data_IF_127993221062
#
_entry.id   IF_127993221062
#
_cell.length_a   1.000
_cell.length_b   1.000
_cell.length_c   1.000
_cell.angle_alpha   90.00
_cell.angle_beta   90.00
_cell.angle_gamma   90.00
#
_symmetry.space_group_name_H-M   'P 1'
#
loop_
_entity.id
_entity.type
_entity.pdbx_description
1 polymer ?
#
# COMPACT_ATOMS: atom_id res chain seq x y z
N UNK A 1 101.45 46.32 34.29
CA UNK A 1 101.60 44.86 33.87
C UNK A 1 100.39 44.44 34.26
N UNK A 2 100.14 44.62 35.43
CA UNK A 2 98.81 43.68 36.19
C UNK A 2 97.81 44.19 36.35
N UNK A 3 98.01 45.63 36.34
CA UNK A 3 96.53 46.48 36.11
C UNK A 3 95.95 46.23 34.65
N UNK A 4 96.65 46.56 33.78
CA UNK A 4 96.03 46.54 32.57
C UNK A 4 95.13 44.41 32.21
N UNK A 5 95.97 43.60 32.96
CA UNK A 5 95.43 42.08 32.64
C UNK A 5 94.34 42.10 33.73
N UNK A 6 93.89 43.02 34.95
CA UNK A 6 92.70 43.26 35.62
C UNK A 6 91.67 44.19 34.97
N UNK A 7 91.64 45.26 34.27
CA UNK A 7 91.34 45.66 33.47
C UNK A 7 90.43 44.66 32.24
N UNK A 8 91.21 43.75 31.88
CA UNK A 8 91.12 43.26 30.90
C UNK A 8 89.97 42.25 31.21
N UNK A 9 90.75 41.54 31.89
CA UNK A 9 89.80 40.82 32.92
C UNK A 9 88.55 40.49 33.58
N UNK A 10 88.39 41.91 33.58
CA UNK A 10 87.14 42.66 34.08
C UNK A 10 86.18 42.74 32.36
N UNK A 11 86.85 43.28 31.82
CA UNK A 11 85.81 43.34 30.29
C UNK A 11 85.94 41.59 29.79
N UNK A 12 86.68 40.59 29.67
CA UNK A 12 86.20 39.73 29.29
C UNK A 12 84.92 38.78 30.48
N UNK A 13 84.96 39.15 31.71
CA UNK A 13 84.23 39.06 32.64
C UNK A 13 82.99 39.06 32.26
N UNK A 14 82.64 40.74 31.70
CA UNK A 14 81.31 41.54 31.62
C UNK A 14 80.63 41.11 30.02
N UNK A 15 81.80 40.58 29.08
CA UNK A 15 81.15 40.32 27.85
C UNK A 15 80.95 38.61 27.74
N UNK A 16 81.28 37.72 28.70
CA UNK A 16 81.03 36.90 29.15
C UNK A 16 79.37 36.68 29.62
N UNK A 17 79.38 37.56 31.10
CA UNK A 17 77.70 37.45 31.63
C UNK A 17 77.00 37.87 30.62
N UNK A 18 77.49 38.99 29.71
CA UNK A 18 76.44 39.79 28.13
C UNK A 18 76.04 38.15 27.13
N UNK A 19 77.04 37.57 26.81
CA UNK A 19 76.67 36.17 25.90
C UNK A 19 75.92 35.32 26.82
N UNK A 20 76.39 35.06 28.10
CA UNK A 20 75.49 34.34 29.00
C UNK A 20 74.16 34.49 29.17
N UNK A 21 73.94 36.03 29.24
CA UNK A 21 72.26 36.49 29.31
C UNK A 21 71.83 36.70 28.07
N UNK A 22 72.51 36.80 26.57
CA UNK A 22 71.75 36.71 25.70
C UNK A 22 71.62 35.27 24.96
N UNK A 23 72.24 34.25 25.47
CA UNK A 23 72.17 32.46 25.13
C UNK A 23 71.08 32.17 25.69
N UNK A 24 70.15 32.16 27.26
CA UNK A 24 69.60 32.51 27.88
C UNK A 24 67.96 32.82 27.44
N UNK A 25 68.24 34.32 26.54
CA UNK A 25 66.97 34.78 26.46
C UNK A 25 66.99 34.14 25.01
N UNK A 26 67.67 33.50 24.09
CA UNK A 26 67.32 32.52 23.12
C UNK A 26 66.51 31.33 23.25
N UNK A 27 67.30 30.66 24.05
CA UNK A 27 66.74 29.49 24.92
C UNK A 27 65.28 29.58 25.48
N UNK A 28 65.31 30.64 26.23
CA UNK A 28 63.89 31.24 26.42
C UNK A 28 63.22 31.36 25.32
N UNK A 29 62.99 31.93 24.24
CA UNK A 29 62.46 32.60 23.27
C UNK A 29 62.42 30.76 22.29
N UNK A 30 63.47 30.09 22.20
CA UNK A 30 63.39 28.81 21.68
C UNK A 30 61.77 27.90 21.88
N UNK A 31 62.26 28.08 23.67
CA UNK A 31 61.30 27.37 24.19
C UNK A 31 59.99 27.57 24.24
N UNK A 32 59.14 28.87 23.94
CA UNK A 32 57.99 29.88 23.74
C UNK A 32 57.50 29.49 22.09
N UNK A 33 58.64 29.78 21.52
CA UNK A 33 58.26 28.72 20.44
C UNK A 33 58.09 26.88 19.55
N UNK A 34 58.86 26.33 20.62
CA UNK A 34 58.25 25.15 20.44
C UNK A 34 57.07 24.77 21.41
N UNK A 35 56.93 25.74 22.28
CA UNK A 35 55.59 25.18 23.23
C UNK A 35 54.28 25.88 22.25
N UNK A 36 54.68 26.81 21.61
CA UNK A 36 53.45 27.50 20.50
C UNK A 36 53.20 26.58 19.19
N UNK A 37 54.50 26.02 18.65
CA UNK A 37 54.17 25.20 17.91
C UNK A 37 53.46 23.91 17.96
N UNK A 38 54.02 22.78 19.53
CA UNK A 38 53.23 21.92 19.46
C UNK A 38 52.01 22.48 19.77
N UNK A 39 51.10 23.49 20.35
CA UNK A 39 49.92 24.03 20.43
C UNK A 39 49.45 24.01 19.28
N UNK A 40 50.07 23.92 17.74
CA UNK A 40 49.28 24.38 16.62
C UNK A 40 49.31 23.21 16.04
N UNK A 41 49.92 22.33 16.35
CA UNK A 41 50.07 21.12 15.93
C UNK A 41 48.49 19.74 16.37
N UNK A 42 48.71 20.53 17.79
CA UNK A 42 47.61 19.69 18.85
C UNK A 42 46.00 20.39 17.95
N UNK A 43 46.02 21.81 18.02
CA UNK A 43 45.08 22.43 17.92
C UNK A 43 44.34 21.84 15.43
N UNK A 44 46.04 21.70 14.68
CA UNK A 44 45.70 21.13 14.13
C UNK A 44 44.77 20.25 13.85
N UNK A 45 45.61 19.09 14.57
CA UNK A 45 44.70 17.82 14.59
C UNK A 45 43.64 17.34 15.10
N UNK A 46 43.21 18.47 16.21
CA UNK A 46 41.71 18.51 16.58
C UNK A 46 40.58 19.03 15.81
N UNK A 47 41.44 19.97 15.05
CA UNK A 47 40.32 20.51 13.40
C UNK A 47 40.17 19.44 12.07
N UNK A 48 41.31 18.43 11.81
CA UNK A 48 41.57 17.82 10.97
C UNK A 48 40.50 16.34 11.44
N UNK A 49 40.49 16.22 12.78
CA UNK A 49 39.35 15.30 13.23
C UNK A 49 38.35 15.92 13.19
N UNK A 50 38.05 16.65 13.48
CA UNK A 50 36.66 17.32 13.72
C UNK A 50 35.78 17.32 11.97
N UNK A 51 37.22 17.58 11.05
CA UNK A 51 36.48 17.84 9.98
C UNK A 51 36.10 16.80 9.06
N UNK A 52 37.06 15.25 9.62
CA UNK A 52 36.71 13.63 8.70
C UNK A 52 34.81 13.49 9.72
N UNK A 53 34.95 14.00 11.32
CA UNK A 53 33.70 13.16 11.46
C UNK A 53 32.54 14.23 10.85
N UNK A 54 32.90 15.39 10.71
CA UNK A 54 31.60 16.04 9.73
C UNK A 54 31.42 15.83 8.33
N UNK A 55 32.56 15.12 7.60
CA UNK A 55 32.36 14.67 6.12
C UNK A 55 31.82 13.13 6.48
N UNK A 56 31.98 12.43 7.28
CA UNK A 56 31.22 11.17 7.71
C UNK A 56 29.43 10.95 7.68
N UNK A 57 29.02 12.61 8.88
CA UNK A 57 28.09 13.01 9.34
C UNK A 57 27.07 13.49 7.92
N UNK A 58 28.21 14.35 6.94
CA UNK A 58 27.12 14.85 5.98
C UNK A 58 27.13 13.53 4.96
N UNK A 59 27.83 12.37 4.78
CA UNK A 59 27.99 11.13 4.05
C UNK A 59 26.45 10.57 4.53
N UNK A 60 26.15 10.07 5.85
CA UNK A 60 25.30 9.53 6.57
C UNK A 60 23.73 10.09 6.66
N UNK A 61 23.81 11.75 6.41
CA UNK A 61 22.64 12.43 5.84
C UNK A 61 22.34 12.08 4.98
N UNK A 62 23.32 12.20 3.85
CA UNK A 62 22.89 11.98 2.06
C UNK A 62 22.22 11.06 2.19
N UNK A 63 22.92 9.39 3.23
CA UNK A 63 22.05 8.10 2.62
C UNK A 63 20.62 8.14 3.61
N UNK A 64 20.77 8.69 4.82
CA UNK A 64 19.09 8.39 5.10
C UNK A 64 17.83 9.90 4.56
N UNK A 65 18.79 10.90 3.26
CA UNK A 65 17.68 11.36 2.70
C UNK A 65 17.67 10.65 1.90
N UNK A 66 18.40 9.80 1.36
CA UNK A 66 17.50 8.97 0.03
C UNK A 66 16.67 8.34 0.46
N UNK A 67 17.05 6.98 1.55
CA UNK A 67 16.14 6.42 2.32
C UNK A 67 14.92 6.91 2.44
N UNK A 68 14.90 7.78 2.58
CA UNK A 68 13.33 9.11 3.31
C UNK A 68 12.70 9.10 2.13
N UNK A 69 13.24 9.01 1.01
CA UNK A 69 12.76 9.79 0.06
C UNK A 69 12.25 8.70 -0.51
N UNK A 70 12.73 7.23 -0.82
CA UNK A 70 12.33 6.21 -1.25
C UNK A 70 11.25 5.38 -0.05
N UNK A 71 11.25 5.96 0.89
CA UNK A 71 9.88 5.65 2.27
C UNK A 71 8.52 6.08 2.12
N UNK A 72 8.86 7.65 1.53
CA UNK A 72 7.52 8.74 1.16
C UNK A 72 7.15 7.90 -0.10
N UNK A 73 8.04 7.53 -1.10
CA UNK A 73 7.21 6.67 -2.77
C UNK A 73 6.39 5.76 -1.83
N UNK A 74 7.16 5.09 -1.16
CA UNK A 74 6.44 3.44 -1.13
C UNK A 74 5.43 3.61 -0.23
N UNK A 75 5.18 4.96 0.62
CA UNK A 75 3.91 5.26 1.57
C UNK A 75 2.96 5.77 0.86
N UNK A 76 3.28 6.64 -0.24
CA UNK A 76 2.35 7.15 -1.56
C UNK A 76 1.58 6.06 -2.63
N UNK A 77 2.53 5.11 -3.07
CA UNK A 77 1.78 4.02 -3.89
C UNK A 77 0.93 3.48 -2.81
N UNK A 78 1.26 2.85 -1.41
CA UNK A 78 0.54 2.30 -0.64
C UNK A 78 -0.68 2.91 -0.56
N UNK A 79 -0.98 4.09 -0.04
CA UNK A 79 -2.19 4.88 -0.25
C UNK A 79 -2.92 4.88 -1.02
N UNK A 80 -2.03 4.59 -2.29
CA UNK A 80 -2.87 4.85 -3.63
C UNK A 80 -3.89 3.39 -4.23
N UNK A 81 -2.99 2.34 -3.56
CA UNK A 81 -3.37 0.47 -3.81
C UNK A 81 -4.47 0.90 -2.42
N UNK A 82 -4.41 1.32 -1.42
CA UNK A 82 -5.60 1.10 -0.34
C UNK A 82 -6.70 1.82 -1.08
N UNK A 83 -6.59 3.19 -1.63
CA UNK A 83 -7.96 3.73 -1.89
C UNK A 83 -8.80 3.01 -2.97
N UNK A 84 -7.68 2.51 -4.24
CA UNK A 84 -8.16 1.89 -4.84
C UNK A 84 -8.97 0.30 -4.59
N UNK A 85 -8.36 -0.23 -3.59
CA UNK A 85 -8.86 -0.98 -3.17
C UNK A 85 -10.80 -1.41 -1.93
N UNK A 86 -10.21 0.15 -1.70
CA UNK A 86 -11.39 0.28 -1.29
C UNK A 86 -12.66 0.49 -1.84
N UNK A 87 -12.59 0.94 -3.14
CA UNK A 87 -13.20 1.61 -4.54
C UNK A 87 -13.91 -0.20 -4.90
N UNK A 88 -13.07 -0.97 -5.29
CA UNK A 88 -13.57 -2.05 -6.03
C UNK A 88 -13.84 -2.93 -4.90
N UNK A 89 -13.56 -2.71 -3.75
CA UNK A 89 -14.61 -3.49 -2.20
C UNK A 89 -16.12 -3.33 -2.42
N UNK A 90 -16.41 -1.56 -2.44
CA UNK A 90 -17.61 -1.08 -2.50
C UNK A 90 -18.30 -1.39 -4.50
N UNK A 91 -17.63 -1.48 -5.38
CA UNK A 91 -18.21 -2.30 -6.23
C UNK A 91 -18.87 -3.45 -6.08
N UNK A 92 -17.49 -4.48 -5.47
CA UNK A 92 -17.78 -5.88 -5.41
C UNK A 92 -19.17 -5.80 -4.30
N UNK A 93 -19.77 -5.00 -3.49
CA UNK A 93 -20.50 -5.13 -2.78
C UNK A 93 -21.77 -4.49 -3.20
N UNK A 94 -21.88 -3.72 -3.91
CA UNK A 94 -22.61 -3.13 -5.13
C UNK A 94 -23.90 -4.30 -5.88
N UNK A 95 -22.52 -4.86 -6.15
CA UNK A 95 -22.70 -6.55 -7.52
C UNK A 95 -23.22 -7.16 -6.65
N UNK A 96 -22.88 -7.41 -5.50
CA UNK A 96 -23.64 -8.75 -4.62
C UNK A 96 -24.85 -8.29 -4.08
N UNK A 97 -25.12 -7.35 -3.40
CA UNK A 97 -26.53 -6.35 -3.28
C UNK A 97 -27.49 -6.73 -4.64
N UNK A 98 -26.98 -6.35 -5.43
CA UNK A 98 -27.57 -5.85 -6.93
C UNK A 98 -28.37 -7.54 -6.96
N UNK A 99 -27.03 -8.46 -7.24
CA UNK A 99 -27.32 -9.71 -7.37
C UNK A 99 -28.48 -10.69 -6.57
N UNK A 100 -28.42 -10.29 -5.33
CA UNK A 100 -29.64 -10.72 -4.12
C UNK A 100 -30.57 -9.83 -5.04
N UNK A 101 -30.77 -8.82 -4.97
CA UNK A 101 -31.81 -8.12 -5.39
C UNK A 101 -32.61 -8.95 -6.56
N UNK A 102 -31.73 -8.97 -7.46
CA UNK A 102 -32.55 -9.95 -8.73
C UNK A 102 -33.03 -11.29 -8.57
N UNK A 103 -31.94 -12.13 -7.79
CA UNK A 103 -32.00 -13.00 -7.29
C UNK A 103 -33.54 -13.20 -6.24
N UNK A 104 -33.91 -12.39 -5.51
CA UNK A 104 -35.12 -12.50 -4.80
C UNK A 104 -36.69 -12.14 -5.86
N UNK A 105 -36.33 -10.81 -6.98
CA UNK A 105 -37.12 -11.03 -8.21
C UNK A 105 -37.89 -12.31 -8.76
N UNK A 106 -36.42 -13.31 -8.92
CA UNK A 106 -36.58 -13.80 -9.30
C UNK A 106 -37.16 -15.22 -8.90
N UNK A 107 -37.26 -15.24 -7.34
CA UNK A 107 -37.44 -16.08 -6.94
C UNK A 107 -39.23 -15.61 -6.06
N UNK A 108 -39.36 -14.08 -6.67
CA UNK A 108 -40.69 -14.10 -6.36
C UNK A 108 -41.41 -14.61 -7.54
N UNK A 109 -40.88 -14.41 -8.78
CA UNK A 109 -41.33 -15.16 -9.74
C UNK A 109 -41.98 -13.66 -10.53
N UNK A 110 -41.44 -12.73 -10.38
CA UNK A 110 -41.48 -11.20 -11.08
C UNK A 110 -41.55 -11.03 -12.47
N UNK A 111 -41.05 -12.10 -12.76
CA UNK A 111 -40.56 -12.44 -14.10
C UNK A 111 -41.87 -13.49 -15.29
N UNK A 112 -42.51 -14.24 -13.87
CA UNK A 112 -43.76 -15.03 -14.56
C UNK A 112 -45.06 -14.29 -14.89
N UNK A 113 -45.66 -15.20 -15.72
CA UNK A 113 -47.01 -14.67 -16.18
C UNK A 113 -47.81 -15.06 -14.59
N UNK A 114 -48.98 -14.19 -14.31
CA UNK A 114 -49.94 -14.29 -13.14
C UNK A 114 -50.04 -15.91 -12.79
N UNK A 115 -50.52 -16.80 -13.84
CA UNK A 115 -50.73 -17.79 -14.05
C UNK A 115 -49.43 -18.84 -12.96
N UNK A 116 -48.85 -18.86 -13.66
CA UNK A 116 -47.55 -19.71 -14.00
C UNK A 116 -46.75 -19.19 -12.14
N UNK A 117 -46.94 -17.99 -11.99
CA UNK A 117 -46.59 -17.52 -10.79
C UNK A 117 -47.04 -17.79 -9.34
N UNK A 118 -48.35 -17.97 -9.08
CA UNK A 118 -49.40 -18.58 -8.70
C UNK A 118 -49.24 -19.93 -8.00
N UNK A 119 -48.87 -20.67 -8.89
CA UNK A 119 -49.08 -22.39 -8.55
C UNK A 119 -47.53 -22.83 -8.36
N UNK A 120 -46.83 -21.83 -9.07
CA UNK A 120 -45.14 -22.10 -8.70
C UNK A 120 -44.61 -22.99 -6.98
N UNK A 121 -45.56 -22.58 -6.38
CA UNK A 121 -45.06 -23.60 -5.03
C UNK A 121 -45.88 -24.47 -4.65
N UNK A 122 -47.22 -24.91 -5.60
CA UNK A 122 -48.03 -25.98 -4.97
C UNK A 122 -46.97 -27.30 -5.19
N UNK A 123 -47.15 -28.08 -4.04
CA UNK A 123 -47.10 -29.05 -4.45
C UNK A 123 -47.34 -30.07 -5.71
N UNK A 124 -46.58 -30.82 -6.19
CA UNK A 124 -46.37 -31.68 -7.53
C UNK A 124 -45.95 -30.71 -8.79
N UNK A 125 -46.06 -29.50 -8.41
CA UNK A 125 -45.12 -28.00 -9.62
C UNK A 125 -43.78 -27.93 -9.96
N UNK A 126 -43.15 -28.63 -10.97
CA UNK A 126 -41.47 -28.59 -10.42
C UNK A 126 -41.31 -27.73 -11.04
N UNK A 127 -41.79 -26.46 -11.70
CA UNK A 127 -41.18 -25.33 -12.58
C UNK A 127 -41.89 -24.88 -13.19
N UNK A 128 -41.18 -24.06 -14.19
CA UNK A 128 -41.64 -23.28 -15.44
C UNK A 128 -40.64 -24.00 -16.84
N UNK A 129 -40.97 -24.05 -18.09
CA UNK A 129 -39.87 -24.64 -18.97
C UNK A 129 -38.52 -23.93 -19.02
N UNK A 130 -38.65 -22.54 -18.55
CA UNK A 130 -37.83 -21.72 -18.35
C UNK A 130 -36.69 -22.04 -17.70
N UNK A 131 -36.99 -22.47 -16.36
CA UNK A 131 -36.15 -22.79 -14.97
C UNK A 131 -34.91 -24.04 -15.38
N UNK A 132 -35.58 -24.97 -16.56
CA UNK A 132 -35.28 -26.22 -16.72
C UNK A 132 -34.13 -26.40 -17.85
N UNK A 133 -34.46 -24.95 -18.78
CA UNK A 133 -33.39 -25.29 -20.06
C UNK A 133 -31.85 -24.24 -19.80
N UNK A 134 -31.10 -24.68 -20.18
CA UNK A 134 -29.61 -23.91 -19.99
C UNK A 134 -29.17 -24.00 -21.64
N UNK A 135 -29.63 -22.68 -22.56
CA UNK A 135 -28.92 -22.48 -23.34
C UNK A 135 -27.36 -22.67 -23.43
N UNK A 136 -26.88 -23.04 -24.87
CA UNK A 136 -25.29 -22.30 -24.69
C UNK A 136 -24.99 -21.29 -25.26
N UNK A 137 -24.03 -20.82 -24.63
CA UNK A 137 -23.55 -19.23 -25.06
C UNK A 137 -23.68 -18.69 -25.94
N UNK A 138 -24.25 -17.91 -26.23
CA UNK A 138 -24.64 -17.36 -27.48
C UNK A 138 -25.93 -17.80 -28.20
N UNK A 139 -26.57 -18.63 -27.60
CA UNK A 139 -27.66 -19.39 -28.13
C UNK A 139 -29.04 -18.67 -27.81
N UNK A 140 -28.91 -18.11 -26.22
CA UNK A 140 -30.20 -17.54 -25.86
C UNK A 140 -31.28 -17.09 -26.27
N UNK A 141 -30.96 -16.09 -27.16
CA UNK A 141 -32.06 -15.05 -27.62
C UNK A 141 -33.00 -15.96 -28.99
N UNK A 142 -31.69 -17.08 -29.60
CA UNK A 142 -32.45 -18.36 -30.54
C UNK A 142 -33.66 -19.07 -30.11
N UNK A 143 -32.92 -19.44 -28.40
CA UNK A 143 -33.68 -20.35 -27.76
C UNK A 143 -35.15 -19.68 -27.59
N UNK A 144 -35.08 -18.52 -27.31
CA UNK A 144 -36.08 -17.38 -26.37
C UNK A 144 -36.90 -17.10 -27.99
N UNK A 145 -36.54 -17.19 -28.56
CA UNK A 145 -37.36 -16.85 -30.17
C UNK A 145 -38.12 -18.31 -30.62
N UNK A 146 -37.38 -19.11 -30.56
CA UNK A 146 -37.93 -20.60 -31.02
C UNK A 146 -38.89 -21.20 -29.99
N UNK A 147 -38.79 -21.04 -28.36
CA UNK A 147 -39.47 -21.66 -27.56
C UNK A 147 -40.78 -20.21 -26.76
N UNK A 148 -40.67 -19.26 -27.25
CA UNK A 148 -41.77 -18.03 -27.17
C UNK A 148 -42.37 -18.12 -25.92
N UNK A 149 -43.50 -17.94 -25.91
CA UNK A 149 -44.91 -18.01 -24.85
C UNK A 149 -44.81 -19.75 -23.90
N UNK A 150 -43.85 -20.21 -24.61
CA UNK A 150 -43.79 -21.93 -23.62
C UNK A 150 -42.81 -22.21 -22.97
N UNK A 151 -42.26 -21.60 -22.76
CA UNK A 151 -41.19 -20.92 -21.56
C UNK A 151 -41.98 -21.02 -20.26
N UNK A 152 -43.11 -20.25 -20.53
CA UNK A 152 -43.85 -20.20 -19.43
C UNK A 152 -44.99 -21.37 -18.92
N UNK A 153 -44.84 -22.29 -19.82
CA UNK A 153 -45.43 -23.74 -19.34
C UNK A 153 -44.90 -23.97 -18.45
N UNK A 154 -45.75 -24.52 -17.12
CA UNK A 154 -45.57 -25.03 -15.44
C UNK A 154 -45.65 -26.26 -16.08
N UNK A 155 -44.70 -26.78 -15.65
CA UNK A 155 -44.29 -28.70 -15.40
C UNK A 155 -44.92 -29.22 -13.88
N UNK A 156 -45.59 -29.97 -14.24
CA UNK A 156 -45.79 -31.36 -13.14
C UNK A 156 -45.28 -32.52 -12.90
N UNK A 157 -45.78 -33.12 -12.00
CA UNK A 157 -45.36 -34.20 -11.73
C UNK A 157 -46.10 -35.49 -12.16
N UNK A 158 -47.46 -34.76 -12.49
CA UNK A 158 -48.52 -35.91 -12.76
C UNK A 158 -49.99 -35.00 -13.42
N UNK A 159 -50.81 -35.41 -13.55
CA UNK A 159 -51.90 -35.05 -13.98
C UNK A 159 -52.59 -34.71 -12.93
N UNK A 160 -52.54 -35.15 -12.08
CA UNK A 160 -53.41 -34.14 -10.60
C UNK A 160 -52.39 -33.38 -10.03
N UNK A 161 -51.45 -33.29 -10.02
CA UNK A 161 -50.96 -32.12 -9.85
C UNK A 161 -50.91 -30.99 -10.40
N UNK A 162 -51.23 -30.81 -12.14
CA UNK A 162 -52.25 -30.41 -12.67
C UNK A 162 -53.08 -30.27 -12.64
N UNK A 163 -54.50 -30.84 -12.26
CA UNK A 163 -56.13 -30.31 -11.91
C UNK A 163 -56.35 -29.78 -10.76
N UNK A 164 -54.91 -30.20 -9.60
CA UNK A 164 -55.05 -29.41 -8.82
C UNK A 164 -54.62 -27.73 -9.18
N UNK A 165 -53.53 -27.70 -9.55
CA UNK A 165 -53.43 -26.22 -10.20
C UNK A 165 -54.04 -25.56 -10.71
N UNK A 166 -55.09 -25.94 -11.64
CA UNK A 166 -56.15 -25.79 -12.67
C UNK A 166 -57.31 -24.85 -11.54
N UNK A 167 -57.46 -26.10 -10.65
CA UNK A 167 -58.70 -25.91 -9.69
C UNK A 167 -58.06 -24.45 -8.97
N UNK A 168 -57.47 -24.45 -8.47
CA UNK A 168 -56.44 -22.97 -7.28
C UNK A 168 -56.84 -21.58 -8.38
N UNK A 169 -56.18 -21.92 -9.82
CA UNK A 169 -56.31 -20.65 -10.94
C UNK A 169 -57.67 -20.22 -11.18
N UNK A 170 -58.62 -21.19 -11.19
CA UNK A 170 -60.32 -21.22 -11.58
C UNK A 170 -60.71 -20.30 -10.29
N UNK A 171 -60.11 -20.62 -9.33
CA UNK A 171 -61.18 -19.44 -7.90
C UNK A 171 -60.08 -18.25 -7.87
N UNK A 172 -59.25 -18.53 -7.93
CA UNK A 172 -57.83 -17.09 -7.94
C UNK A 172 -57.60 -16.12 -9.34
N UNK A 173 -58.14 -16.98 -9.97
CA UNK A 173 -57.70 -16.19 -11.29
C UNK A 173 -56.73 -16.44 -12.11
N UNK A 174 -56.30 -16.56 -12.97
CA UNK A 174 -54.78 -16.81 -13.79
C UNK A 174 -54.81 -17.50 -15.28
N UNK A 175 -54.34 -17.35 -16.25
CA UNK A 175 -54.22 -18.58 -16.49
C UNK A 175 -52.72 -19.27 -16.64
N UNK A 176 -53.04 -20.97 -17.09
CA UNK A 176 -51.68 -21.41 -17.49
C UNK A 176 -51.39 -22.62 -18.93
N UNK A 177 -50.42 -23.21 -18.91
CA UNK A 177 -50.50 -23.95 -19.72
C UNK A 177 -49.36 -25.31 -19.04
N UNK A 178 -50.35 -26.59 -18.69
CA UNK A 178 -49.70 -27.78 -18.14
C UNK A 178 -48.63 -28.53 -18.66
N UNK A 179 -47.63 -29.11 -18.19
CA UNK A 179 -47.15 -30.27 -19.07
C UNK A 179 -46.99 -31.27 -18.21
N UNK A 180 -47.84 -32.06 -17.88
CA UNK A 180 -47.47 -33.35 -16.66
C UNK A 180 -46.47 -34.44 -17.19
N UNK A 181 -45.47 -34.50 -16.30
CA UNK A 181 -44.24 -35.88 -16.59
C UNK A 181 -45.16 -37.35 -16.92
N UNK A 182 -46.19 -37.56 -16.43
CA UNK A 182 -47.33 -38.78 -16.58
C UNK A 182 -48.30 -38.80 -17.09
#
# INVERSE_FOLDING_TARGET
PLEDLRTQLRHLKAEEARLLAAKKRHEEAFRRYLTETARYEERLKAYQEALAERTRLEEELAQRLEELRDLEGKMAERKRLETRLAELRAQAQGALREAERLRRLLEAGSDLHEGPRKVRKLPGVLGVVADLVQPEAGLELALEVALGPRLQWVLTQDEEAAKAAIALLKREGGRATFLPLT
#
